data_IF_137106066595
#
_entry.id   IF_137106066595
#
_cell.length_a   1.000
_cell.length_b   1.000
_cell.length_c   1.000
_cell.angle_alpha   90.00
_cell.angle_beta   90.00
_cell.angle_gamma   90.00
#
_symmetry.space_group_name_H-M   'P 1'
#
loop_
_entity.id
_entity.type
_entity.pdbx_description
1 polymer ?
#
# COMPACT_ATOMS: atom_id res chain seq x y z
N UNK A 1 -7.86 64.47 -38.19
CA UNK A 1 -9.47 64.93 -37.43
C UNK A 1 -9.36 63.52 -36.65
N UNK A 2 -9.05 63.75 -35.49
CA UNK A 2 -9.06 62.26 -34.75
C UNK A 2 -10.24 62.04 -34.11
N UNK A 3 -10.94 60.57 -34.00
CA UNK A 3 -12.12 60.22 -33.72
C UNK A 3 -12.33 60.23 -32.18
N UNK A 4 -11.85 61.23 -31.74
CA UNK A 4 -12.04 61.70 -29.88
C UNK A 4 -13.36 61.39 -29.71
N UNK A 5 -14.10 60.14 -29.94
CA UNK A 5 -16.02 59.76 -29.65
C UNK A 5 -16.14 58.53 -28.93
N UNK A 6 -17.03 58.02 -28.35
CA UNK A 6 -17.28 56.88 -27.60
C UNK A 6 -17.12 55.57 -28.43
N UNK A 7 -17.31 55.90 -30.06
CA UNK A 7 -16.80 54.90 -30.93
C UNK A 7 -15.37 54.57 -31.45
N UNK A 8 -14.67 54.96 -30.72
CA UNK A 8 -13.21 54.62 -30.56
C UNK A 8 -12.40 53.66 -29.57
N UNK A 9 -13.43 53.55 -28.31
CA UNK A 9 -13.82 52.69 -27.16
C UNK A 9 -14.26 51.33 -27.97
N UNK A 10 -14.74 51.10 -28.25
CA UNK A 10 -15.59 50.18 -29.27
C UNK A 10 -14.48 49.43 -30.45
N UNK A 11 -14.13 50.46 -31.00
CA UNK A 11 -13.60 50.02 -31.94
C UNK A 11 -11.96 48.83 -31.66
N UNK A 12 -11.45 49.75 -30.09
CA UNK A 12 -10.69 48.95 -29.14
C UNK A 12 -10.74 47.68 -28.83
N UNK A 13 -11.87 47.91 -27.80
CA UNK A 13 -12.93 47.01 -28.13
C UNK A 13 -13.11 44.96 -28.70
N UNK A 14 -13.44 46.09 -30.55
CA UNK A 14 -13.76 45.11 -31.24
C UNK A 14 -11.95 44.27 -31.63
N UNK A 15 -11.19 45.18 -31.61
CA UNK A 15 -9.60 44.62 -32.16
C UNK A 15 -8.90 43.73 -31.28
N UNK A 16 -9.35 44.43 -29.96
CA UNK A 16 -8.87 43.66 -28.74
C UNK A 16 -9.60 41.95 -28.35
N UNK A 17 -10.84 42.21 -29.01
CA UNK A 17 -11.71 41.09 -29.10
C UNK A 17 -11.30 39.86 -30.42
N UNK A 18 -11.17 40.70 -31.29
CA UNK A 18 -10.54 40.19 -32.81
C UNK A 18 -9.17 39.27 -32.00
N UNK A 19 -7.91 40.13 -31.92
CA UNK A 19 -6.63 40.03 -31.31
C UNK A 19 -6.43 38.78 -30.17
N UNK A 20 -7.72 38.80 -29.55
CA UNK A 20 -8.05 37.58 -28.09
C UNK A 20 -8.91 36.49 -29.24
N UNK A 21 -9.18 36.57 -30.13
CA UNK A 21 -10.20 35.75 -30.73
C UNK A 21 -8.83 34.50 -31.36
N UNK A 22 -7.93 35.54 -32.42
CA UNK A 22 -6.77 35.14 -33.19
C UNK A 22 -6.06 34.41 -32.01
N UNK A 23 -5.08 34.80 -31.11
CA UNK A 23 -4.58 34.18 -30.33
C UNK A 23 -5.02 33.00 -29.85
N UNK A 24 -6.41 32.99 -28.93
CA UNK A 24 -6.98 32.07 -28.73
C UNK A 24 -7.34 30.67 -29.28
N UNK A 25 -7.79 31.33 -31.18
CA UNK A 25 -7.60 29.80 -31.94
C UNK A 25 -6.44 29.67 -32.48
N UNK A 26 -5.24 30.35 -32.71
CA UNK A 26 -4.11 29.52 -33.54
C UNK A 26 -3.02 29.38 -32.28
N UNK A 27 -2.93 28.95 -31.17
CA UNK A 27 -2.20 29.37 -30.11
C UNK A 27 -2.55 28.35 -29.13
N UNK A 28 -3.73 29.03 -28.11
CA UNK A 28 -4.56 28.24 -27.25
C UNK A 28 -5.33 26.98 -27.66
N UNK A 29 -6.28 27.15 -28.53
CA UNK A 29 -7.01 25.83 -28.97
C UNK A 29 -6.47 25.00 -29.36
N UNK A 30 -5.18 25.07 -30.19
CA UNK A 30 -4.36 23.28 -30.80
C UNK A 30 -3.83 23.18 -29.47
N UNK A 31 -3.02 23.89 -28.75
CA UNK A 31 -2.37 23.65 -27.62
C UNK A 31 -2.93 22.66 -26.53
N UNK A 32 -4.68 23.25 -26.45
CA UNK A 32 -5.77 22.34 -25.78
C UNK A 32 -6.14 21.26 -25.79
N UNK A 33 -5.85 21.17 -27.23
CA UNK A 33 -6.70 20.07 -27.98
C UNK A 33 -5.47 19.20 -28.03
N UNK A 34 -4.24 19.44 -28.39
CA UNK A 34 -3.41 18.31 -27.61
C UNK A 34 -2.99 17.72 -26.64
N UNK A 35 -3.14 18.66 -25.53
CA UNK A 35 -3.64 18.41 -24.07
C UNK A 35 -4.54 17.21 -24.08
N UNK A 36 -5.76 17.44 -24.69
CA UNK A 36 -7.25 16.94 -24.37
C UNK A 36 -7.04 15.54 -25.21
N UNK A 37 -6.39 15.63 -26.26
CA UNK A 37 -5.81 14.02 -26.93
C UNK A 37 -4.87 12.99 -26.19
N UNK A 38 -3.42 14.39 -25.34
CA UNK A 38 -2.76 13.55 -24.80
C UNK A 38 -3.66 13.09 -23.61
N UNK A 39 -4.58 13.37 -22.98
CA UNK A 39 -4.99 13.03 -21.80
C UNK A 39 -6.03 11.79 -21.87
N UNK A 40 -6.70 11.85 -23.34
CA UNK A 40 -7.69 10.84 -24.15
C UNK A 40 -6.89 9.46 -23.82
N UNK A 41 -5.64 9.88 -24.59
CA UNK A 41 -4.78 8.33 -25.21
C UNK A 41 -4.30 7.44 -23.36
N UNK A 42 -3.80 8.85 -22.43
CA UNK A 42 -3.87 8.18 -20.93
C UNK A 42 -4.90 7.38 -20.14
N UNK A 43 -5.94 8.31 -20.23
CA UNK A 43 -7.45 7.52 -20.28
C UNK A 43 -7.29 6.09 -20.87
N UNK A 44 -7.68 6.14 -22.60
CA UNK A 44 -7.47 4.29 -22.55
C UNK A 44 -6.50 3.63 -21.82
N UNK A 45 -5.11 4.02 -21.49
CA UNK A 45 -5.04 2.66 -21.06
C UNK A 45 -4.97 2.86 -19.23
N UNK A 46 -5.45 4.30 -18.66
CA UNK A 46 -5.81 3.56 -17.23
C UNK A 46 -6.80 2.34 -17.44
N UNK A 47 -7.46 2.80 -18.24
CA UNK A 47 -9.37 1.85 -18.28
C UNK A 47 -8.92 0.49 -18.74
N UNK A 48 -7.37 0.47 -19.91
CA UNK A 48 -7.24 -1.03 -20.07
C UNK A 48 -6.60 -1.66 -19.00
N UNK A 49 -5.56 -0.95 -18.27
CA UNK A 49 -5.20 -1.91 -17.24
C UNK A 49 -6.18 -2.01 -15.89
N UNK A 50 -7.25 -1.23 -15.52
CA UNK A 50 -7.66 -1.48 -14.43
C UNK A 50 -9.14 -2.38 -14.45
N UNK A 51 -9.04 -2.53 -16.33
CA UNK A 51 -9.77 -3.68 -17.07
C UNK A 51 -8.42 -4.93 -17.12
N UNK A 52 -7.64 -5.41 -17.20
CA UNK A 52 -6.70 -6.28 -16.97
C UNK A 52 -6.42 -6.57 -15.96
N UNK A 53 -6.80 -5.25 -14.77
CA UNK A 53 -6.37 -6.26 -12.75
C UNK A 53 -7.79 -7.00 -12.79
N UNK A 54 -8.58 -6.12 -13.47
CA UNK A 54 -10.32 -6.93 -12.93
C UNK A 54 -10.69 -8.04 -13.64
N UNK A 55 -10.50 -7.94 -14.83
CA UNK A 55 -10.62 -9.48 -15.41
C UNK A 55 -9.72 -10.65 -14.93
N UNK A 56 -8.22 -9.86 -14.70
CA UNK A 56 -6.96 -11.26 -14.23
C UNK A 56 -7.73 -11.34 -12.76
N UNK A 57 -7.79 -10.73 -12.01
CA UNK A 57 -8.45 -11.20 -10.92
C UNK A 57 -9.55 -12.29 -10.48
N UNK A 58 -10.40 -11.57 -11.52
CA UNK A 58 -11.71 -12.33 -11.64
C UNK A 58 -11.98 -13.77 -11.96
N UNK A 59 -10.83 -13.88 -13.23
CA UNK A 59 -10.97 -15.61 -13.85
C UNK A 59 -9.81 -16.41 -12.66
N UNK A 60 -8.88 -15.93 -11.61
CA UNK A 60 -7.74 -16.47 -11.44
C UNK A 60 -8.97 -16.90 -10.28
N UNK A 61 -9.78 -16.26 -9.18
CA UNK A 61 -10.49 -16.09 -7.91
C UNK A 61 -11.55 -16.81 -7.99
N UNK A 62 -12.82 -16.50 -9.21
CA UNK A 62 -13.96 -17.24 -10.07
C UNK A 62 -13.60 -18.16 -10.41
N UNK A 63 -13.48 -18.29 -11.45
CA UNK A 63 -13.53 -19.31 -13.15
C UNK A 63 -12.19 -20.58 -12.54
N UNK A 64 -11.00 -20.28 -12.41
CA UNK A 64 -9.62 -20.94 -11.96
C UNK A 64 -9.78 -21.38 -10.53
N UNK A 65 -10.25 -20.83 -9.63
CA UNK A 65 -10.60 -21.14 -8.08
C UNK A 65 -8.77 -21.23 -7.34
N UNK A 66 -7.75 -19.99 -8.46
CA UNK A 66 -6.81 -19.63 -7.93
C UNK A 66 -6.52 -19.58 -6.77
N UNK A 67 -7.10 -19.95 -5.33
CA UNK A 67 -7.27 -18.99 -4.01
C UNK A 67 -5.63 -19.49 -3.70
N UNK A 68 -5.58 -18.53 -2.63
CA UNK A 68 -3.90 -19.06 -2.10
C UNK A 68 -3.65 -20.01 -1.53
N UNK A 69 -4.36 -21.16 -1.11
CA UNK A 69 -4.66 -22.43 -0.60
C UNK A 69 -4.76 -23.36 -0.81
N UNK A 70 -5.06 -23.22 -2.49
CA UNK A 70 -5.03 -24.16 -3.96
C UNK A 70 -3.74 -23.85 -4.61
N UNK A 71 -2.90 -22.86 -4.44
CA UNK A 71 -2.05 -22.69 -5.18
C UNK A 71 -0.50 -22.70 -4.20
N UNK A 72 -0.96 -22.83 -2.55
CA UNK A 72 0.66 -22.97 -1.99
C UNK A 72 -0.36 -23.99 -0.54
N UNK A 73 0.79 -24.41 -0.54
CA UNK A 73 1.04 -25.69 0.66
C UNK A 73 0.68 -24.67 1.89
N UNK A 74 -0.63 -24.97 2.29
CA UNK A 74 -0.76 -24.12 3.83
C UNK A 74 -1.80 -25.38 5.12
N UNK A 75 -0.54 -25.96 5.80
CA UNK A 75 -1.04 -26.95 6.51
C UNK A 75 -0.81 -26.11 7.97
N UNK A 76 -1.98 -26.03 9.18
CA UNK A 76 -1.34 -25.37 10.42
C UNK A 76 -0.39 -25.72 10.95
N UNK A 77 0.59 -25.24 11.63
CA UNK A 77 1.72 -25.74 12.64
C UNK A 77 0.94 -26.64 13.32
N UNK A 78 1.97 -28.07 13.54
CA UNK A 78 1.53 -29.03 14.72
C UNK A 78 1.71 -28.25 15.78
N UNK A 79 0.09 -28.15 15.98
CA UNK A 79 -0.25 -28.32 17.70
C UNK A 79 0.82 -29.50 18.64
N UNK A 80 1.43 -29.11 19.47
CA UNK A 80 2.04 -30.40 20.45
C UNK A 80 1.28 -31.07 21.11
N UNK A 81 -0.26 -31.14 20.80
CA UNK A 81 -1.55 -31.89 21.23
C UNK A 81 -1.19 -33.36 20.16
N UNK A 82 -0.70 -33.80 19.97
CA UNK A 82 -1.15 -35.67 19.53
C UNK A 82 -0.93 -35.88 20.99
N UNK A 83 -1.99 -35.95 21.81
CA UNK A 83 -2.25 -36.95 22.60
C UNK A 83 -3.10 -38.15 22.39
N UNK A 84 -2.03 -39.35 21.91
CA UNK A 84 -2.90 -40.22 22.10
C UNK A 84 -3.20 -40.92 23.67
N UNK A 85 -3.89 -41.62 23.97
CA UNK A 85 -5.20 -41.54 25.48
C UNK A 85 -4.20 -42.46 26.19
N UNK A 86 -3.18 -42.01 26.70
CA UNK A 86 -1.97 -42.51 27.97
C UNK A 86 -1.64 -41.30 28.85
N UNK A 87 -2.34 -41.13 30.04
CA UNK A 87 -2.24 -40.24 31.42
C UNK A 87 -0.91 -40.63 31.70
N UNK A 88 -0.27 -40.30 32.37
CA UNK A 88 1.36 -39.80 33.23
C UNK A 88 2.27 -39.50 32.47
N UNK A 89 2.99 -38.80 33.21
CA UNK A 89 4.73 -38.22 33.36
C UNK A 89 5.01 -37.41 32.28
N UNK A 90 5.04 -36.44 32.16
CA UNK A 90 6.45 -35.40 31.69
C UNK A 90 6.25 -34.00 31.43
N UNK A 91 6.47 -32.96 32.72
CA UNK A 91 6.68 -31.54 32.22
C UNK A 91 7.75 -31.38 31.07
N UNK A 92 7.43 -31.46 29.95
CA UNK A 92 8.06 -31.51 28.67
C UNK A 92 8.49 -29.79 28.11
N UNK A 93 9.32 -28.73 27.84
CA UNK A 93 9.14 -27.49 27.16
C UNK A 93 9.08 -27.79 25.76
N UNK A 94 9.04 -29.30 25.21
CA UNK A 94 9.18 -29.41 23.73
C UNK A 94 8.22 -29.06 22.84
N UNK A 95 6.57 -28.43 22.79
CA UNK A 95 5.96 -28.07 22.14
C UNK A 95 6.31 -26.71 21.24
N UNK A 96 7.18 -26.10 21.34
CA UNK A 96 8.10 -24.76 20.55
C UNK A 96 8.84 -25.60 19.49
N UNK A 97 9.53 -26.10 19.79
CA UNK A 97 10.50 -26.26 18.84
C UNK A 97 9.94 -26.12 16.93
N UNK A 98 8.76 -26.85 16.69
CA UNK A 98 7.81 -26.78 15.72
C UNK A 98 7.66 -25.31 15.11
N UNK A 99 7.77 -24.73 15.85
CA UNK A 99 7.09 -23.27 15.65
C UNK A 99 8.36 -21.98 15.24
N UNK A 100 8.32 -21.45 13.68
CA UNK A 100 9.38 -20.33 13.46
C UNK A 100 9.42 -19.25 14.96
N UNK A 101 10.39 -18.88 15.07
CA UNK A 101 10.80 -17.73 15.76
C UNK A 101 10.34 -16.26 14.95
N UNK A 102 9.45 -15.13 15.28
CA UNK A 102 8.67 -14.25 14.98
C UNK A 102 8.94 -12.88 15.49
N UNK A 103 9.44 -12.39 14.87
CA UNK A 103 9.14 -10.85 15.27
C UNK A 103 7.78 -9.63 15.25
N UNK A 104 7.43 -9.41 16.42
CA UNK A 104 6.27 -8.16 15.51
C UNK A 104 6.42 -6.68 15.99
N UNK A 105 6.62 -6.05 15.17
CA UNK A 105 7.27 -4.96 15.09
C UNK A 105 6.35 -3.73 15.02
N UNK A 106 6.43 -2.58 16.14
CA UNK A 106 5.10 -1.59 16.38
C UNK A 106 5.81 -0.44 16.07
N UNK A 107 6.50 0.03 14.79
CA UNK A 107 6.75 1.73 14.80
C UNK A 107 5.92 2.52 15.38
N UNK A 108 6.33 3.42 16.47
CA UNK A 108 5.57 4.60 17.05
C UNK A 108 6.35 5.97 16.67
N UNK A 109 4.59 7.03 16.67
CA UNK A 109 5.68 8.51 16.39
C UNK A 109 4.51 9.19 17.28
N UNK A 110 4.51 9.65 18.50
CA UNK A 110 3.69 10.52 18.92
C UNK A 110 1.97 9.98 19.07
N UNK A 111 1.81 8.66 19.45
CA UNK A 111 0.73 8.04 19.11
C UNK A 111 -0.19 7.60 20.55
N UNK A 112 -0.77 8.79 20.98
CA UNK A 112 -1.30 8.95 22.12
C UNK A 112 -2.47 8.22 22.78
N UNK A 113 -3.61 8.31 21.36
CA UNK A 113 -4.98 7.52 21.54
C UNK A 113 -4.93 6.06 21.29
N UNK A 114 -3.82 5.34 20.49
CA UNK A 114 -3.82 4.08 19.96
C UNK A 114 -2.78 3.17 20.56
N UNK A 115 -2.39 3.96 21.52
CA UNK A 115 -0.62 2.99 21.79
C UNK A 115 -1.23 1.93 22.75
N UNK A 116 -2.25 2.04 23.74
CA UNK A 116 -2.24 1.19 24.50
C UNK A 116 -3.10 -0.18 23.89
N UNK A 117 -4.18 0.29 22.69
CA UNK A 117 -4.63 -0.87 22.08
C UNK A 117 -4.19 -1.56 21.02
N UNK A 118 -2.83 -0.91 20.21
CA UNK A 118 -1.87 -1.75 19.06
C UNK A 118 -0.92 -2.29 20.25
N UNK A 119 -0.51 -2.25 21.15
CA UNK A 119 0.56 -2.53 21.93
C UNK A 119 -0.12 -3.98 22.49
N UNK A 120 -1.53 -3.68 23.24
CA UNK A 120 -2.57 -4.46 23.80
C UNK A 120 -2.88 -5.58 22.38
N UNK A 121 -3.42 -5.43 21.40
CA UNK A 121 -3.00 -6.09 20.33
C UNK A 121 -2.34 -7.22 19.77
N UNK A 122 -0.84 -6.66 19.61
CA UNK A 122 0.11 -7.42 19.41
C UNK A 122 0.65 -8.47 20.26
N UNK A 123 0.77 -8.10 21.63
CA UNK A 123 0.48 -8.94 22.83
C UNK A 123 -0.29 -9.84 22.88
N UNK A 124 -1.84 -9.90 22.00
CA UNK A 124 -2.79 -11.00 22.11
C UNK A 124 -2.80 -12.04 20.88
N UNK A 125 -1.90 -11.43 20.34
CA UNK A 125 -1.53 -12.62 19.28
C UNK A 125 -0.91 -14.06 19.58
N UNK A 126 -2.12 -14.98 19.07
CA UNK A 126 -1.90 -16.42 19.39
C UNK A 126 -0.55 -17.27 18.83
N UNK A 127 0.54 -16.90 19.66
CA UNK A 127 1.96 -17.78 19.26
C UNK A 127 2.32 -18.16 20.26
N UNK A 128 3.36 -19.35 20.39
CA UNK A 128 4.35 -19.98 21.29
C UNK A 128 4.49 -18.81 22.03
N UNK A 129 4.86 -18.79 23.52
CA UNK A 129 5.48 -17.24 24.04
C UNK A 129 7.03 -17.16 23.85
N UNK A 130 7.66 -18.34 23.56
CA UNK A 130 8.89 -18.62 23.51
C UNK A 130 9.26 -18.85 22.09
N UNK A 131 8.38 -18.43 20.99
CA UNK A 131 8.56 -17.67 19.74
C UNK A 131 8.40 -16.73 18.93
N UNK A 132 7.72 -15.84 19.96
CA UNK A 132 7.37 -14.42 19.40
C UNK A 132 8.38 -13.45 20.27
N UNK A 133 8.66 -12.25 19.74
CA UNK A 133 9.07 -11.17 20.10
C UNK A 133 8.37 -9.98 19.65
N UNK A 134 7.42 -9.34 21.00
CA UNK A 134 7.18 -7.98 20.14
C UNK A 134 8.04 -6.58 20.85
N UNK A 135 8.16 -6.18 19.34
CA UNK A 135 9.31 -4.64 19.17
C UNK A 135 8.50 -3.95 19.30
N UNK A 136 8.32 -2.57 20.47
CA UNK A 136 7.82 -1.39 20.14
C UNK A 136 8.95 -0.56 19.96
N UNK A 137 9.17 0.36 18.72
CA UNK A 137 9.64 0.81 17.95
C UNK A 137 9.85 2.72 18.24
N UNK A 138 9.95 3.19 19.60
CA UNK A 138 9.33 4.34 20.08
C UNK A 138 9.66 5.53 18.81
N UNK A 139 9.70 6.77 18.57
CA UNK A 139 10.02 7.57 17.86
C UNK A 139 9.74 8.57 18.09
N UNK A 140 8.55 9.26 18.84
CA UNK A 140 8.46 10.25 19.71
C UNK A 140 8.99 11.07 20.60
N UNK A 141 8.61 11.73 20.11
CA UNK A 141 9.46 13.69 20.79
C UNK A 141 8.88 14.23 21.72
N UNK A 142 7.50 13.77 22.52
CA UNK A 142 6.71 14.15 23.35
C UNK A 142 7.17 13.05 24.51
N UNK A 143 7.99 13.59 25.42
CA UNK A 143 8.43 13.15 26.95
C UNK A 143 7.11 12.11 27.39
N UNK A 144 6.14 13.18 27.51
CA UNK A 144 4.43 12.77 27.92
C UNK A 144 3.85 11.30 27.50
N UNK A 145 4.25 11.07 26.12
CA UNK A 145 3.92 9.89 25.48
C UNK A 145 4.56 8.86 25.57
N UNK A 146 6.08 8.95 25.40
CA UNK A 146 7.17 8.01 25.68
C UNK A 146 6.94 7.27 27.10
N UNK A 147 6.45 8.05 28.69
CA UNK A 147 6.11 7.16 29.08
C UNK A 147 5.38 6.81 29.44
N UNK A 148 4.37 6.52 28.76
CA UNK A 148 2.94 6.54 28.54
C UNK A 148 2.75 4.86 27.95
N UNK A 149 4.01 4.67 26.96
CA UNK A 149 4.31 3.58 25.89
C UNK A 149 5.15 2.96 26.61
N UNK A 150 6.01 3.40 27.25
CA UNK A 150 7.14 2.31 28.03
C UNK A 150 6.32 1.72 29.05
N UNK A 151 5.30 2.58 29.89
CA UNK A 151 4.64 1.96 31.17
C UNK A 151 3.81 0.64 30.80
N UNK A 152 3.33 1.01 29.18
CA UNK A 152 2.24 0.23 28.85
C UNK A 152 3.09 -1.23 28.17
N UNK A 153 4.86 -0.95 28.17
CA UNK A 153 5.59 -2.17 27.97
C UNK A 153 6.19 -2.91 28.98
N UNK A 154 6.36 -2.19 30.22
CA UNK A 154 6.55 -2.50 31.25
C UNK A 154 5.26 -3.26 31.62
N UNK A 155 4.09 -2.99 31.78
CA UNK A 155 2.93 -3.61 32.16
C UNK A 155 2.94 -5.43 31.57
N UNK A 156 3.17 -5.35 30.23
CA UNK A 156 3.30 -6.53 29.58
C UNK A 156 4.02 -7.10 29.82
N UNK A 157 5.19 -6.76 30.14
CA UNK A 157 6.23 -7.75 30.20
C UNK A 157 6.50 -8.45 31.84
N UNK A 158 5.49 -7.60 32.42
CA UNK A 158 5.80 -8.32 34.15
C UNK A 158 4.28 -9.39 34.07
N UNK A 159 3.46 -9.32 32.52
CA UNK A 159 2.87 -10.59 32.44
C UNK A 159 3.51 -11.63 31.45
N UNK A 160 4.86 -11.64 31.61
CA UNK A 160 5.91 -12.69 31.32
C UNK A 160 5.68 -12.76 29.52
N UNK A 161 5.03 -11.49 28.96
CA UNK A 161 5.22 -11.23 27.63
C UNK A 161 6.62 -10.83 27.00
N UNK A 162 7.55 -11.52 26.26
CA UNK A 162 8.55 -11.19 25.00
C UNK A 162 8.17 -9.53 24.71
N UNK A 163 8.38 -8.53 25.37
CA UNK A 163 8.04 -7.39 24.82
C UNK A 163 9.33 -6.67 24.69
N UNK A 164 10.00 -6.38 23.77
CA UNK A 164 11.16 -4.77 23.88
C UNK A 164 10.76 -3.50 23.51
N UNK A 165 10.94 -2.69 24.53
CA UNK A 165 10.59 -1.24 24.13
C UNK A 165 12.11 -0.45 23.45
N UNK A 166 12.23 -0.12 22.53
CA UNK A 166 13.76 0.50 21.97
C UNK A 166 13.32 2.10 21.24
N UNK A 167 14.26 2.81 21.80
CA UNK A 167 14.30 3.97 21.38
C UNK A 167 15.62 4.18 20.77
N UNK A 168 15.29 5.69 20.00
CA UNK A 168 17.04 5.80 18.78
C UNK A 168 16.68 7.57 19.26
N UNK A 169 18.28 8.00 19.06
CA UNK A 169 18.43 9.09 19.46
C UNK A 169 17.91 10.02 18.64
N UNK A 170 18.31 10.03 16.64
CA UNK A 170 18.31 10.20 16.00
C UNK A 170 16.57 9.80 14.99
N UNK A 171 15.65 10.33 14.46
CA UNK A 171 15.02 9.84 13.74
C UNK A 171 15.38 10.02 12.42
N UNK A 172 16.41 9.70 12.11
CA UNK A 172 17.35 10.20 10.59
C UNK A 172 16.26 9.16 9.73
N UNK A 173 16.14 8.60 8.45
CA UNK A 173 15.02 7.66 8.37
C UNK A 173 14.07 7.88 8.14
N UNK A 174 12.98 8.26 8.97
CA UNK A 174 11.43 8.09 10.13
C UNK A 174 10.93 6.53 10.24
N UNK A 175 10.01 5.81 9.89
CA UNK A 175 9.98 4.73 9.40
C UNK A 175 10.84 3.69 9.38
N UNK A 176 11.10 3.83 8.24
CA UNK A 176 12.51 3.18 7.69
C UNK A 176 13.36 2.68 8.59
N UNK A 177 14.00 4.19 8.89
CA UNK A 177 15.20 3.63 9.84
C UNK A 177 14.33 3.00 11.33
N UNK A 178 13.78 3.56 11.67
CA UNK A 178 13.32 2.64 12.86
C UNK A 178 12.96 1.42 12.75
N UNK A 179 12.86 0.66 11.83
CA UNK A 179 12.71 -0.76 11.23
C UNK A 179 13.86 -1.11 11.22
N UNK A 180 14.66 -0.55 10.22
CA UNK A 180 16.23 -0.80 10.08
C UNK A 180 16.68 -0.98 11.53
N UNK A 181 16.91 0.10 12.38
CA UNK A 181 17.79 -0.08 13.75
C UNK A 181 16.72 -1.33 14.32
N UNK A 182 15.69 -1.20 14.45
CA UNK A 182 14.98 -2.53 15.31
C UNK A 182 15.69 -4.26 14.91
N UNK A 183 15.92 -4.07 13.80
CA UNK A 183 16.54 -5.43 12.79
C UNK A 183 17.81 -5.77 13.37
N UNK A 184 18.43 -4.51 13.66
CA UNK A 184 20.02 -4.55 13.95
C UNK A 184 20.37 -5.31 15.40
N UNK A 185 19.08 -5.09 16.21
CA UNK A 185 19.23 -6.39 17.37
C UNK A 185 19.53 -7.14 17.24
N UNK A 186 20.25 -8.25 18.08
CA UNK A 186 20.56 -9.92 18.02
C UNK A 186 19.72 -10.65 17.75
N UNK A 187 18.10 -10.78 18.91
CA UNK A 187 17.09 -11.21 18.95
C UNK A 187 16.34 -11.32 17.91
N UNK A 188 16.62 -9.73 17.62
CA UNK A 188 15.70 -9.56 15.70
C UNK A 188 16.51 -10.78 14.49
N UNK A 189 17.56 -10.75 15.11
CA UNK A 189 18.52 -11.79 13.69
C UNK A 189 18.27 -13.14 13.84
N UNK A 190 17.95 -13.69 14.91
CA UNK A 190 17.33 -14.97 14.84
C UNK A 190 15.77 -15.59 15.22
N UNK A 191 14.87 -14.18 14.66
CA UNK A 191 13.83 -14.11 14.07
C UNK A 191 14.02 -14.94 12.46
N UNK A 192 12.94 -15.98 12.33
CA UNK A 192 13.10 -16.29 10.62
C UNK A 192 12.05 -15.18 10.04
N UNK A 193 10.82 -14.67 11.24
CA UNK A 193 9.75 -13.85 10.26
C UNK A 193 9.29 -12.78 11.08
N UNK A 194 9.27 -11.92 10.32
CA UNK A 194 9.10 -10.59 10.76
C UNK A 194 7.18 -9.76 10.40
N UNK A 195 6.60 -9.63 10.98
CA UNK A 195 5.35 -9.15 11.43
C UNK A 195 5.35 -7.45 11.52
N UNK A 196 5.09 -6.75 10.69
CA UNK A 196 4.73 -5.25 10.83
C UNK A 196 3.27 -4.57 10.96
N UNK A 197 3.14 -3.47 12.29
CA UNK A 197 1.98 -3.24 12.01
C UNK A 197 2.28 -2.12 12.19
N UNK A 198 1.88 -0.84 11.62
CA UNK A 198 1.46 0.62 12.50
C UNK A 198 0.81 0.77 13.64
N UNK A 199 0.96 2.27 14.36
CA UNK A 199 0.50 2.07 15.95
C UNK A 199 -1.21 2.12 15.94
N UNK A 200 -1.68 2.47 14.40
CA UNK A 200 -3.32 2.64 14.37
C UNK A 200 -3.87 0.63 14.18
N UNK A 201 -3.24 0.09 13.48
CA UNK A 201 -3.56 -1.32 13.22
C UNK A 201 -3.71 -2.32 14.89
N UNK A 202 -4.45 -2.84 14.60
CA UNK A 202 -5.29 -3.86 15.67
C UNK A 202 -5.18 -5.24 14.92
N UNK A 203 -4.19 -6.07 14.84
CA UNK A 203 -3.95 -7.59 14.34
C UNK A 203 -5.42 -8.45 14.97
N UNK A 204 -5.78 -9.64 14.41
CA UNK A 204 -6.72 -10.46 14.91
C UNK A 204 -5.96 -11.18 15.57
N UNK A 205 -6.09 -12.16 16.77
CA UNK A 205 -5.24 -13.16 17.55
C UNK A 205 -4.72 -14.07 16.81
N UNK A 206 -5.36 -14.52 15.79
CA UNK A 206 -5.01 -15.88 14.36
C UNK A 206 -4.52 -15.04 13.67
N UNK A 207 -4.21 -14.04 13.60
CA UNK A 207 -3.38 -13.51 12.27
C UNK A 207 -2.02 -14.30 12.44
N UNK A 208 -1.17 -14.72 13.30
CA UNK A 208 0.37 -15.57 12.92
C UNK A 208 -0.22 -16.92 12.27
N UNK A 209 -0.83 -17.76 13.24
CA UNK A 209 -1.77 -18.44 12.93
C UNK A 209 -2.23 -18.94 11.01
N UNK A 210 -2.54 -17.88 10.27
CA UNK A 210 -3.32 -17.44 9.02
C UNK A 210 -2.21 -17.48 8.01
N UNK A 211 -1.17 -16.51 8.81
CA UNK A 211 -0.05 -16.53 7.63
C UNK A 211 1.20 -16.75 7.71
N UNK A 212 1.42 -17.10 8.70
CA UNK A 212 2.91 -18.27 8.81
C UNK A 212 2.97 -19.56 7.68
N UNK A 213 2.06 -20.07 8.42
CA UNK A 213 2.09 -21.65 7.53
C UNK A 213 2.43 -21.31 6.15
N UNK A 214 1.80 -20.41 5.19
CA UNK A 214 2.36 -19.85 3.26
C UNK A 214 3.80 -19.82 3.76
N UNK A 215 4.34 -19.00 4.62
CA UNK A 215 5.83 -18.61 4.46
C UNK A 215 6.67 -20.61 4.34
N UNK A 216 6.50 -20.93 5.99
CA UNK A 216 6.98 -21.82 6.41
C UNK A 216 7.20 -23.38 5.14
N UNK A 217 5.94 -22.99 4.31
CA UNK A 217 5.53 -24.52 3.66
C UNK A 217 6.13 -24.14 1.78
N UNK A 218 6.39 -22.93 1.99
CA UNK A 218 6.80 -21.80 0.49
C UNK A 218 8.21 -21.18 0.53
N UNK A 219 9.30 -21.97 0.30
CA UNK A 219 10.48 -21.30 0.60
C UNK A 219 10.90 -20.00 -0.51
N UNK A 220 10.15 -20.25 -1.49
CA UNK A 220 10.29 -18.73 -2.55
C UNK A 220 9.40 -17.52 -2.15
N UNK A 221 8.23 -17.69 -0.89
CA UNK A 221 7.72 -16.66 -0.93
C UNK A 221 8.16 -15.87 0.44
N UNK A 222 8.48 -14.26 0.16
CA UNK A 222 8.78 -13.23 1.10
C UNK A 222 7.86 -12.23 2.07
N UNK A 223 6.59 -12.35 1.47
CA UNK A 223 6.07 -11.59 1.71
C UNK A 223 4.33 -12.38 1.91
N UNK A 224 3.78 -11.94 3.29
CA UNK A 224 2.19 -12.12 3.09
C UNK A 224 1.72 -11.08 3.37
N UNK A 225 1.01 -10.74 2.74
CA UNK A 225 -0.03 -9.49 2.99
C UNK A 225 -1.10 -9.87 3.31
N UNK A 226 -2.10 -9.05 4.24
CA UNK A 226 -3.83 -8.87 4.40
C UNK A 226 -4.05 -8.06 3.77
N UNK A 227 -5.72 -8.16 4.51
CA UNK A 227 -6.42 -7.22 3.79
C UNK A 227 -6.52 -5.97 5.17
N UNK A 228 -7.15 -4.94 5.00
CA UNK A 228 -7.15 -3.58 6.19
C UNK A 228 -8.75 -3.86 5.76
N UNK A 229 -9.10 -4.03 7.30
CA UNK A 229 -10.90 -3.34 7.09
C UNK A 229 -10.43 -1.74 8.36
N UNK A 230 -11.30 -1.09 7.56
CA UNK A 230 -11.30 0.42 8.51
C UNK A 230 -12.60 0.20 9.06
N UNK A 231 -12.50 0.85 10.48
CA UNK A 231 -13.38 0.38 11.46
C UNK A 231 -14.25 2.01 11.12
N UNK A 232 -13.71 2.90 10.77
CA UNK A 232 -14.24 4.34 11.41
C UNK A 232 -15.21 4.91 9.30
N UNK A 233 -15.02 3.75 8.84
CA UNK A 233 -15.60 4.75 7.06
C UNK A 233 -16.99 5.09 7.56
N UNK A 234 -17.59 5.15 8.28
CA UNK A 234 -18.93 5.63 7.98
C UNK A 234 -18.96 6.59 8.42
N UNK A 235 -18.21 7.40 9.15
CA UNK A 235 -18.05 8.73 9.78
C UNK A 235 -18.09 10.20 8.83
N UNK A 236 -17.82 10.38 7.46
CA UNK A 236 -17.96 11.26 6.78
C UNK A 236 -17.91 10.15 5.32
N UNK A 237 -18.48 11.49 4.46
CA UNK A 237 -18.71 10.79 3.37
C UNK A 237 -16.98 10.84 1.96
N UNK A 238 -16.22 11.64 2.79
CA UNK A 238 -14.61 11.27 2.66
C UNK A 238 -14.04 10.19 2.89
N UNK A 239 -14.32 9.16 4.33
CA UNK A 239 -13.58 8.19 4.89
C UNK A 239 -14.76 7.23 3.82
N UNK A 240 -16.22 7.16 3.15
CA UNK A 240 -16.74 6.25 2.74
C UNK A 240 -15.97 6.30 1.32
N UNK A 241 -15.52 7.01 0.82
CA UNK A 241 -14.86 7.04 -0.58
C UNK A 241 -13.29 6.53 -0.91
N UNK A 242 -13.17 6.79 0.28
CA UNK A 242 -11.44 5.91 0.91
C UNK A 242 -11.78 4.55 1.22
N UNK A 243 -12.18 4.27 1.35
CA UNK A 243 -12.94 2.83 1.41
C UNK A 243 -13.12 1.82 0.17
N UNK A 244 -13.94 2.87 -0.71
CA UNK A 244 -14.29 2.30 -2.01
C UNK A 244 -12.98 2.28 -2.66
N UNK A 245 -12.30 3.21 -2.52
CA UNK A 245 -10.77 3.33 -3.29
C UNK A 245 -10.18 2.26 -2.89
N UNK A 246 -9.82 2.33 -1.50
CA UNK A 246 -8.85 1.09 -0.87
C UNK A 246 -9.18 -0.31 -0.82
N UNK A 247 -10.83 -0.30 -0.92
CA UNK A 247 -11.05 -1.81 -0.95
C UNK A 247 -10.87 -2.40 -3.04
N UNK A 248 -10.97 -1.65 -3.44
CA UNK A 248 -10.41 -2.22 -4.94
C UNK A 248 -9.08 -1.80 -4.89
N UNK A 249 -8.28 -1.28 -4.43
CA UNK A 249 -6.46 -1.78 -4.34
C UNK A 249 -6.37 -3.10 -3.66
N UNK A 250 -7.00 -3.52 -2.70
CA UNK A 250 -6.72 -4.74 -1.50
C UNK A 250 -7.69 -6.08 -3.00
N UNK A 251 -9.06 -5.92 -2.93
CA UNK A 251 -9.91 -7.15 -3.90
C UNK A 251 -9.36 -7.05 -5.26
N UNK A 252 -8.96 -5.97 -5.66
CA UNK A 252 -8.15 -6.31 -7.27
C UNK A 252 -6.84 -5.93 -7.71
N UNK A 253 -6.16 -5.36 -6.84
CA UNK A 253 -4.81 -4.95 -7.43
C UNK A 253 -3.96 -5.60 -6.91
N UNK A 254 -4.14 -5.81 -5.50
CA UNK A 254 -2.83 -6.84 -4.84
C UNK A 254 -3.58 -8.21 -5.29
N UNK A 255 -4.29 -8.17 -5.08
CA UNK A 255 -5.14 -9.79 -5.92
C UNK A 255 -4.84 -10.46 -7.02
N UNK A 256 -4.53 -9.89 -7.88
CA UNK A 256 -4.79 -9.61 -9.57
C UNK A 256 -2.83 -9.42 -9.46
N UNK A 257 -1.99 -9.11 -8.73
CA UNK A 257 -0.68 -8.88 -8.34
C UNK A 257 0.06 -10.11 -7.99
N UNK A 258 -0.61 -10.26 -6.44
CA UNK A 258 -0.57 -11.71 -6.35
C UNK A 258 -0.72 -13.05 -7.32
N UNK A 259 -1.91 -13.20 -8.04
CA UNK A 259 -2.16 -14.18 -8.75
C UNK A 259 -1.86 -14.49 -9.99
N UNK A 260 -1.29 -13.21 -10.75
CA UNK A 260 -0.89 -13.14 -11.86
C UNK A 260 0.72 -12.73 -11.86
N UNK A 261 1.53 -12.13 -11.18
CA UNK A 261 2.36 -11.97 -11.35
C UNK A 261 3.44 -11.90 -9.79
N UNK A 262 2.70 -12.91 -8.90
CA UNK A 262 3.57 -13.12 -7.82
C UNK A 262 4.33 -11.91 -7.27
N UNK A 263 3.74 -10.44 -7.15
CA UNK A 263 4.00 -9.19 -6.75
C UNK A 263 3.24 -8.29 -6.69
N UNK A 264 3.28 -7.47 -5.99
CA UNK A 264 2.53 -6.28 -5.65
C UNK A 264 3.30 -5.31 -4.14
N UNK A 265 3.31 -4.12 -4.73
CA UNK A 265 3.73 -3.32 -3.63
C UNK A 265 2.91 -3.81 -2.04
N UNK A 266 4.49 -3.53 -1.03
CA UNK A 266 3.95 -3.59 0.16
C UNK A 266 3.07 -2.28 1.10
N UNK A 267 2.13 -2.58 1.12
CA UNK A 267 1.63 -1.85 2.16
C UNK A 267 2.22 -0.88 3.21
N UNK A 268 3.40 -1.48 3.92
CA UNK A 268 4.02 -0.98 5.03
C UNK A 268 3.64 -1.21 6.57
N UNK A 269 2.63 -2.05 6.31
CA UNK A 269 1.91 -3.04 7.53
C UNK A 269 0.79 -4.39 7.17
N UNK A 270 0.10 -4.72 8.15
CA UNK A 270 -0.21 -5.77 8.33
C UNK A 270 0.32 -6.81 7.32
N UNK A 271 1.37 -6.91 7.05
CA UNK A 271 2.19 -8.17 6.80
C UNK A 271 3.04 -8.62 7.31
N UNK A 272 3.93 -10.15 6.80
CA UNK A 272 4.60 -10.84 7.30
C UNK A 272 5.58 -10.91 6.29
N UNK A 273 6.90 -10.98 6.64
CA UNK A 273 8.50 -10.94 5.53
C UNK A 273 9.10 -12.16 6.58
N UNK A 274 9.75 -12.87 5.40
CA UNK A 274 10.94 -13.57 6.16
C UNK A 274 11.68 -12.48 5.39
N UNK A 275 12.42 -12.79 6.96
CA UNK A 275 13.69 -11.85 7.51
C UNK A 275 15.35 -12.46 6.66
N UNK A 276 15.19 -13.09 6.15
CA UNK A 276 16.58 -13.12 4.96
C UNK A 276 15.79 -12.79 3.93
N UNK A 277 14.45 -12.65 3.34
CA UNK A 277 14.61 -12.10 2.17
C UNK A 277 14.72 -10.38 2.13
N UNK A 278 14.16 -9.83 3.43
CA UNK A 278 14.73 -8.51 4.02
C UNK A 278 16.08 -8.28 3.86
N UNK A 279 17.24 -9.10 4.31
CA UNK A 279 18.18 -9.29 3.89
C UNK A 279 18.99 -9.26 2.87
N UNK A 280 18.88 -9.94 2.19
CA UNK A 280 19.30 -10.29 0.92
C UNK A 280 18.50 -8.85 -0.06
N UNK A 281 17.23 -8.24 -0.23
CA UNK A 281 17.16 -7.19 -1.04
C UNK A 281 17.81 -5.95 -0.44
N UNK A 282 19.10 -6.34 0.70
CA UNK A 282 19.87 -4.76 1.26
C UNK A 282 18.79 -4.42 2.36
N UNK A 283 18.10 -4.48 2.98
CA UNK A 283 17.11 -4.41 4.21
C UNK A 283 16.32 -2.69 3.54
N UNK A 284 16.06 -2.34 4.74
CA UNK A 284 15.15 -1.10 5.07
C UNK A 284 15.67 0.37 4.43
N UNK A 285 15.48 0.96 3.50
CA UNK A 285 16.28 2.00 2.71
C UNK A 285 15.36 3.15 3.07
N UNK A 286 16.08 4.45 3.49
CA UNK A 286 15.02 5.38 3.86
C UNK A 286 15.31 6.48 2.70
N UNK A 287 15.61 6.19 1.72
CA UNK A 287 15.79 7.15 0.34
C UNK A 287 14.54 7.54 -0.36
N UNK A 288 13.55 7.20 -0.49
CA UNK A 288 12.10 7.70 -0.48
C UNK A 288 11.05 7.41 1.11
N UNK A 289 10.22 8.36 0.63
CA UNK A 289 9.07 8.16 1.81
C UNK A 289 8.18 6.91 1.53
N UNK A 290 8.44 5.67 0.58
CA UNK A 290 7.81 4.93 0.40
C UNK A 290 8.70 3.14 0.97
N UNK A 291 9.44 3.38 1.63
CA UNK A 291 10.37 2.36 1.92
C UNK A 291 9.79 0.79 2.20
N UNK A 292 8.68 0.34 2.14
CA UNK A 292 7.70 -0.60 2.06
C UNK A 292 7.77 -1.26 0.25
N UNK A 293 7.52 -0.12 -0.60
CA UNK A 293 7.58 -0.19 -1.81
C UNK A 293 8.95 -0.67 -2.46
N UNK A 294 9.96 0.56 -2.16
CA UNK A 294 10.99 0.48 -2.17
C UNK A 294 11.83 -1.45 -2.25
N UNK A 295 11.31 -2.04 -0.59
CA UNK A 295 12.11 -3.33 -0.60
C UNK A 295 10.91 -4.56 -1.26
N UNK A 296 9.45 -4.11 -1.06
CA UNK A 296 9.24 -4.77 -2.34
C UNK A 296 9.82 -5.11 -3.33
N UNK A 297 10.29 -4.15 -4.25
CA UNK A 297 10.64 -4.24 -5.70
C UNK A 297 11.50 -5.01 -5.75
N UNK A 298 12.66 -4.48 -4.52
CA UNK A 298 14.32 -5.13 -4.56
C UNK A 298 14.16 -6.76 -4.20
N UNK A 299 13.10 -6.92 -3.35
CA UNK A 299 12.91 -8.34 -3.06
C UNK A 299 12.32 -9.21 -4.57
N UNK A 300 11.62 -8.57 -5.17
CA UNK A 300 11.13 -8.98 -6.20
C UNK A 300 11.99 -9.23 -7.44
N UNK A 301 12.69 -8.29 -7.39
CA UNK A 301 14.15 -8.44 -8.26
C UNK A 301 15.08 -9.52 -8.45
N UNK A 302 15.14 -9.55 -7.09
CA UNK A 302 15.70 -11.08 -6.36
C UNK A 302 15.07 -12.46 -6.67
N UNK A 303 13.98 -12.52 -7.03
CA UNK A 303 13.37 -13.63 -7.42
C UNK A 303 12.34 -13.98 -6.25
N UNK A 304 12.14 -13.32 -5.53
CA UNK A 304 11.28 -13.04 -4.14
C UNK A 304 9.27 -13.38 -4.74
N UNK A 305 9.01 -13.89 -4.53
CA UNK A 305 7.28 -14.20 -4.84
C UNK A 305 6.20 -13.53 -3.62
N UNK A 306 5.04 -12.91 -3.80
CA UNK A 306 4.43 -12.01 -2.77
C UNK A 306 3.10 -12.48 -2.96
N UNK A 307 2.34 -13.35 -1.43
CA UNK A 307 1.35 -13.65 -1.51
C UNK A 307 0.12 -12.46 -1.08
N UNK A 308 -0.67 -12.59 -1.30
CA UNK A 308 -1.94 -11.74 -1.25
C UNK A 308 -3.41 -13.00 -0.87
N UNK A 309 -3.61 -12.34 1.18
CA UNK A 309 -4.39 -13.31 1.76
C UNK A 309 -5.53 -12.64 1.90
N UNK A 310 -6.53 -12.26 1.23
CA UNK A 310 -7.72 -11.38 1.65
C UNK A 310 -9.12 -11.91 1.37
N UNK A 311 -9.27 -13.96 1.43
CA UNK A 311 -10.26 -14.15 0.80
C UNK A 311 -10.92 -14.18 2.61
N UNK A 312 -12.42 -14.39 2.08
CA UNK A 312 -13.50 -14.35 3.39
C UNK A 312 -13.54 -15.39 3.70
N UNK A 313 -12.92 -16.84 3.17
CA UNK A 313 -12.60 -18.07 4.17
C UNK A 313 -11.79 -17.94 5.10
N UNK A 314 -10.93 -16.65 5.38
CA UNK A 314 -9.81 -17.06 6.30
C UNK A 314 -9.82 -15.63 7.08
N UNK A 315 -10.45 -14.29 6.66
CA UNK A 315 -11.07 -13.67 7.71
C UNK A 315 -9.65 -12.80 8.80
N UNK A 316 -8.70 -12.57 7.95
CA UNK A 316 -7.80 -11.93 8.32
C UNK A 316 -7.86 -10.59 8.14
N UNK A 317 -8.55 -10.08 8.89
CA UNK A 317 -8.68 -8.16 8.83
C UNK A 317 -7.87 -7.50 9.94
N UNK A 318 -6.83 -6.76 9.89
CA UNK A 318 -5.96 -5.72 10.70
C UNK A 318 -6.92 -4.56 10.52
N UNK A 319 -7.27 -3.96 11.71
CA UNK A 319 -8.75 -3.01 11.73
C UNK A 319 -7.61 -1.99 11.34
N UNK A 320 -7.61 -1.22 11.29
CA UNK A 320 -7.20 0.48 10.99
C UNK A 320 -8.31 1.95 10.74
N UNK A 321 -7.64 2.35 11.00
CA UNK A 321 -8.48 4.15 10.67
C UNK A 321 -8.29 4.70 9.41
N UNK A 322 -9.42 5.51 8.63
CA UNK A 322 -9.23 6.40 7.53
C UNK A 322 -9.02 7.52 8.33
N UNK A 323 -7.95 9.05 7.52
CA UNK A 323 -7.97 9.89 8.04
C UNK A 323 -9.58 10.87 7.65
N UNK A 324 -10.03 11.05 8.90
CA UNK A 324 -11.25 11.87 9.17
C UNK A 324 -11.25 12.96 8.14
N UNK A 325 -9.94 13.82 8.46
CA UNK A 325 -9.79 15.20 7.87
C UNK A 325 -9.23 15.18 6.51
N UNK A 326 -9.54 16.23 5.41
CA UNK A 326 -9.39 16.73 4.36
C UNK A 326 -7.38 17.12 4.51
N UNK A 327 -6.69 17.65 5.71
CA UNK A 327 -5.68 18.12 5.77
C UNK A 327 -4.96 16.82 5.78
N UNK A 328 -5.33 15.91 6.66
CA UNK A 328 -4.71 14.62 7.13
C UNK A 328 -4.73 13.55 5.73
N UNK A 329 -5.89 13.59 5.11
CA UNK A 329 -5.52 12.84 4.05
C UNK A 329 -5.05 13.46 2.61
N UNK A 330 -4.91 14.75 2.60
CA UNK A 330 -3.91 15.16 1.72
C UNK A 330 -2.67 15.25 2.18
N UNK A 331 -2.24 15.43 2.80
CA UNK A 331 -0.37 14.70 3.82
C UNK A 331 -0.49 13.18 3.30
N UNK A 332 -1.05 11.96 3.47
CA UNK A 332 -0.85 10.98 2.88
C UNK A 332 -0.86 10.78 1.50
N UNK A 333 -2.16 11.19 0.96
CA UNK A 333 -2.03 10.86 -0.49
C UNK A 333 -0.70 11.66 -1.62
N UNK A 334 -0.68 13.01 -0.94
CA UNK A 334 1.28 13.48 -1.54
C UNK A 334 1.84 12.99 -0.92
N UNK A 335 2.21 11.87 0.00
CA UNK A 335 3.40 11.04 0.19
C UNK A 335 3.07 9.55 -0.52
N UNK A 336 2.22 9.28 -0.94
CA UNK A 336 2.03 7.88 -1.81
C UNK A 336 1.67 7.94 -2.99
N UNK A 337 1.70 9.51 -3.74
CA UNK A 337 1.94 9.74 -5.20
C UNK A 337 3.39 10.31 -5.51
N UNK A 338 3.94 10.88 -4.78
CA UNK A 338 5.01 11.73 -4.81
C UNK A 338 6.33 10.99 -4.56
N UNK A 339 6.14 9.97 -3.24
CA UNK A 339 6.96 8.88 -3.01
C UNK A 339 6.80 8.11 -4.17
N UNK A 340 6.09 7.13 -4.34
CA UNK A 340 6.23 6.23 -5.55
C UNK A 340 6.74 6.76 -6.96
N UNK A 341 6.65 8.01 -7.35
CA UNK A 341 6.90 9.04 -8.56
C UNK A 341 8.65 8.77 -8.57
N UNK A 342 9.04 8.94 -7.21
CA UNK A 342 10.80 9.17 -6.78
C UNK A 342 11.16 7.90 -7.21
N UNK A 343 10.62 7.03 -6.34
CA UNK A 343 10.72 5.82 -6.08
C UNK A 343 11.36 5.11 -7.74
N UNK A 344 10.08 5.43 -8.93
CA UNK A 344 10.00 4.94 -9.89
C UNK A 344 11.44 5.21 -11.07
N UNK A 345 11.54 7.30 -10.89
CA UNK A 345 12.83 7.50 -10.82
C UNK A 345 14.31 7.10 -10.49
N UNK A 346 14.24 6.83 -9.40
CA UNK A 346 15.17 6.21 -8.79
C UNK A 346 15.54 4.44 -9.12
N UNK A 347 14.49 3.69 -9.32
CA UNK A 347 14.60 1.95 -9.57
C UNK A 347 14.64 1.86 -11.17
N UNK A 348 14.31 2.72 -11.83
CA UNK A 348 13.89 2.42 -13.25
C UNK A 348 14.99 1.95 -13.58
N UNK A 349 15.79 2.28 -14.10
CA UNK A 349 17.84 2.01 -14.02
C UNK A 349 17.78 0.76 -13.56
N UNK A 350 18.15 -0.06 -12.25
CA UNK A 350 17.99 -1.18 -11.62
C UNK A 350 17.15 -2.20 -12.04
N UNK A 351 15.58 -1.76 -12.52
CA UNK A 351 14.87 -2.90 -12.97
C UNK A 351 15.09 -3.16 -14.28
N UNK A 352 15.63 -2.63 -15.08
CA UNK A 352 16.23 -2.73 -16.76
C UNK A 352 17.45 -3.71 -16.81
N UNK A 353 18.17 -3.09 -15.76
CA UNK A 353 19.27 -3.77 -15.45
C UNK A 353 19.41 -5.42 -14.72
N UNK A 354 18.83 -5.34 -13.83
CA UNK A 354 18.36 -6.34 -13.04
C UNK A 354 18.30 -7.98 -13.89
N UNK A 355 19.17 -9.02 -13.79
CA UNK A 355 19.77 -10.19 -14.09
C UNK A 355 18.86 -11.25 -13.98
N UNK A 356 18.17 -11.38 -12.53
CA UNK A 356 17.25 -11.95 -12.00
C UNK A 356 15.51 -11.89 -12.32
N UNK A 357 15.72 -10.87 -12.86
CA UNK A 357 13.89 -10.89 -13.40
C UNK A 357 13.47 -11.15 -14.38
N UNK A 358 12.57 -11.63 -15.09
CA UNK A 358 12.38 -12.11 -16.17
C UNK A 358 11.73 -10.93 -17.43
N UNK A 359 11.98 -10.75 -18.42
CA UNK A 359 11.23 -9.66 -19.71
C UNK A 359 9.80 -9.29 -19.23
N UNK A 360 9.19 -9.94 -18.84
CA UNK A 360 7.85 -9.59 -19.11
C UNK A 360 7.58 -9.04 -17.36
N UNK A 361 8.11 -9.37 -16.23
CA UNK A 361 7.98 -8.73 -14.91
C UNK A 361 8.74 -7.83 -15.19
N UNK A 362 9.91 -7.37 -15.41
CA UNK A 362 10.38 -5.94 -16.33
C UNK A 362 9.36 -5.02 -16.18
N UNK A 363 9.30 -5.19 -17.56
CA UNK A 363 7.48 -4.88 -18.53
C UNK A 363 6.26 -4.24 -17.88
N UNK A 364 5.91 -5.44 -16.85
CA UNK A 364 4.99 -5.19 -15.28
C UNK A 364 5.10 -4.10 -14.40
N UNK A 365 6.87 -4.21 -14.26
CA UNK A 365 6.86 -3.23 -13.44
C UNK A 365 7.42 -1.74 -13.68
N UNK A 366 7.65 -1.73 -14.84
CA UNK A 366 8.34 -0.02 -15.71
C UNK A 366 6.72 0.10 -16.01
N UNK A 367 6.01 -0.54 -16.45
CA UNK A 367 5.02 0.06 -17.34
C UNK A 367 3.63 -0.40 -16.57
N UNK A 368 2.88 -0.89 -16.28
CA UNK A 368 2.05 -1.46 -15.22
C UNK A 368 1.87 -0.95 -13.90
N UNK A 369 2.78 -1.27 -13.20
CA UNK A 369 2.89 -0.84 -11.93
C UNK A 369 3.19 0.43 -11.32
N UNK A 370 4.33 1.20 -12.30
CA UNK A 370 4.82 2.27 -12.07
C UNK A 370 4.38 3.73 -13.10
N UNK A 371 4.50 3.43 -14.41
CA UNK A 371 4.56 4.16 -14.55
C UNK A 371 2.92 4.78 -15.19
N UNK A 372 2.05 3.54 -15.47
CA UNK A 372 0.29 3.93 -15.54
C UNK A 372 0.02 4.06 -14.46
N UNK A 373 0.19 3.27 -13.18
CA UNK A 373 -0.66 3.54 -11.95
C UNK A 373 -0.05 4.90 -10.95
N UNK A 374 1.15 4.96 -11.01
CA UNK A 374 2.13 5.65 -10.39
C UNK A 374 2.23 7.36 -10.71
N UNK A 375 2.20 7.46 -12.28
CA UNK A 375 3.01 8.51 -12.82
C UNK A 375 1.54 9.02 -13.87
N UNK A 376 0.93 8.37 -14.77
CA UNK A 376 0.16 8.29 -15.77
C UNK A 376 -1.44 9.04 -15.10
N UNK A 377 -1.56 7.58 -13.76
CA UNK A 377 -3.34 8.15 -13.04
C UNK A 377 -3.11 9.44 -12.53
N UNK A 378 -1.99 9.84 -11.35
CA UNK A 378 -2.11 11.20 -10.96
C UNK A 378 -2.35 12.43 -11.80
N UNK A 379 -1.31 12.44 -13.25
CA UNK A 379 -0.92 13.14 -14.08
C UNK A 379 -2.60 14.05 -14.56
N UNK A 380 -3.10 12.21 -15.17
CA UNK A 380 -4.30 12.38 -16.24
C UNK A 380 -5.44 13.10 -15.10
N UNK A 381 -5.50 12.40 -13.56
CA UNK A 381 -6.66 12.79 -13.03
C UNK A 381 -6.46 14.97 -12.49
N UNK A 382 -5.22 15.12 -12.26
CA UNK A 382 -5.12 16.21 -11.82
C UNK A 382 -5.21 17.50 -13.79
N UNK A 383 -4.34 16.72 -14.33
CA UNK A 383 -4.29 17.21 -15.53
C UNK A 383 -5.78 17.75 -16.13
N UNK A 384 -6.64 16.18 -16.81
CA UNK A 384 -7.35 16.25 -16.93
C UNK A 384 -9.15 16.80 -16.54
N UNK A 385 -8.95 16.47 -15.22
CA UNK A 385 -10.14 17.24 -14.26
C UNK A 385 -10.03 18.30 -14.18
N UNK A 386 -8.90 18.64 -13.78
CA UNK A 386 -9.11 20.23 -13.40
C UNK A 386 -8.09 21.16 -13.67
N UNK A 387 -7.51 20.21 -15.19
CA UNK A 387 -6.77 21.61 -16.02
C UNK A 387 -8.01 21.57 -17.63
N UNK A 388 -7.66 20.94 -18.11
CA UNK A 388 -8.02 20.60 -19.14
C UNK A 388 -9.61 20.63 -19.65
N UNK A 389 -10.58 20.14 -18.68
CA UNK A 389 -12.21 19.94 -19.01
C UNK A 389 -11.99 21.18 -18.69
N UNK A 390 -11.84 21.90 -17.57
CA UNK A 390 -12.03 23.39 -16.84
C UNK A 390 -11.87 24.49 -18.15
N UNK A 391 -10.83 24.74 -19.03
CA UNK A 391 -10.03 25.33 -20.02
C UNK A 391 -11.18 24.85 -21.17
N UNK A 392 -11.27 24.01 -21.21
CA UNK A 392 -12.34 23.79 -22.66
C UNK A 392 -13.56 24.28 -22.59
N UNK A 393 -14.31 24.45 -21.46
CA UNK A 393 -15.45 25.26 -21.58
C UNK A 393 -14.90 26.89 -21.75
N UNK A 394 -13.83 27.55 -21.32
CA UNK A 394 -13.58 28.78 -21.97
C UNK A 394 -13.13 28.56 -23.28
N UNK A 395 -12.77 27.67 -24.14
CA UNK A 395 -12.21 27.68 -25.47
C UNK A 395 -13.12 26.93 -26.42
N UNK A 396 -14.45 27.35 -27.03
CA UNK A 396 -15.23 26.56 -27.90
C UNK A 396 -14.83 26.13 -28.88
N UNK A 397 -13.46 26.72 -29.27
CA UNK A 397 -13.08 25.57 -30.43
C UNK A 397 -12.34 24.14 -29.96
N UNK A 398 -12.27 23.76 -29.02
CA UNK A 398 -12.08 22.59 -28.57
C UNK A 398 -13.24 21.90 -28.29
N UNK A 399 -13.47 20.91 -28.64
CA UNK A 399 -14.41 19.78 -28.34
C UNK A 399 -13.25 18.39 -28.22
N UNK A 400 -14.34 18.09 -26.57
CA UNK A 400 -13.63 16.79 -25.73
C UNK A 400 -14.49 15.95 -26.28
N UNK A 401 -14.02 14.67 -26.63
CA UNK A 401 -15.50 13.50 -27.07
C UNK A 401 -15.83 13.38 -25.61
N UNK A 402 -17.54 13.00 -25.56
CA UNK A 402 -17.85 12.65 -24.93
C UNK A 402 -17.58 11.12 -24.29
N UNK A 403 -17.09 10.22 -24.92
CA UNK A 403 -16.47 8.92 -24.42
C UNK A 403 -15.20 8.90 -23.61
N UNK A 404 -14.06 10.28 -23.62
CA UNK A 404 -13.50 10.31 -22.80
C UNK A 404 -13.55 10.97 -21.56
N UNK A 405 -14.66 11.34 -21.72
CA UNK A 405 -15.17 12.77 -21.04
C UNK A 405 -16.33 11.71 -19.56
N UNK A 406 -17.14 10.81 -19.72
CA UNK A 406 -17.87 10.06 -19.35
C UNK A 406 -17.71 8.76 -19.08
N UNK A 407 -17.67 7.97 -20.56
CA UNK A 407 -18.05 6.40 -20.87
C UNK A 407 -16.92 5.80 -19.73
N UNK A 408 -15.44 6.55 -20.11
CA UNK A 408 -14.41 5.84 -19.81
C UNK A 408 -14.39 5.79 -17.84
N UNK A 409 -14.91 7.10 -17.17
CA UNK A 409 -14.78 7.54 -15.84
C UNK A 409 -15.58 6.83 -15.25
N UNK A 410 -16.63 6.40 -15.99
CA UNK A 410 -17.96 5.94 -15.75
C UNK A 410 -17.92 4.08 -15.31
N UNK A 411 -17.35 4.25 -16.66
CA UNK A 411 -16.34 2.21 -16.85
C UNK A 411 -15.48 2.33 -15.61
N UNK A 412 -14.60 3.17 -15.21
CA UNK A 412 -13.68 2.99 -14.64
C UNK A 412 -14.39 2.86 -13.01
N UNK A 413 -15.43 3.52 -12.31
CA UNK A 413 -16.28 3.63 -11.45
C UNK A 413 -17.05 2.46 -11.49
N UNK A 414 -17.66 1.60 -11.97
CA UNK A 414 -18.68 0.87 -12.59
C UNK A 414 -17.71 -0.42 -11.89
N UNK A 415 -16.26 -0.62 -12.67
CA UNK A 415 -15.60 -1.85 -12.40
C UNK A 415 -14.93 -1.71 -11.14
N UNK A 416 -14.72 -0.72 -10.50
CA UNK A 416 -14.29 -0.47 -8.96
C UNK A 416 -15.70 -0.54 -7.90
N UNK A 417 -16.84 -0.74 -8.27
CA UNK A 417 -18.10 -0.66 -7.71
C UNK A 417 -18.41 -1.76 -7.54
N UNK A 418 -18.23 -2.95 -8.75
CA UNK A 418 -19.06 -4.29 -8.78
C UNK A 418 -18.00 -5.19 -7.97
N UNK A 419 -16.49 -4.91 -7.38
CA UNK A 419 -15.42 -5.35 -7.19
C UNK A 419 -16.08 -5.38 -5.29
N UNK A 420 -16.78 -4.02 -5.13
CA UNK A 420 -17.45 -4.40 -3.95
C UNK A 420 -18.95 -4.48 -3.35
N UNK A 421 -19.28 -5.54 -3.57
CA UNK A 421 -20.95 -5.58 -3.23
C UNK A 421 -20.64 -5.43 -1.76
N UNK A 422 -21.70 -3.86 -1.25
CA UNK A 422 -21.90 -3.66 0.20
C UNK A 422 -21.41 -4.36 1.37
#
# INVERSE_FOLDING_TARGET
MELEGPWARVLHLHDACEWGRAVRARAVAPALEAAAWACLAMSVMLVLEVCYMSVSSFVAVNLLRRTPQRRYSWEPMPSGTARGDDEEAAVGDGGGEAYPMVLVQIPMYNEREVYKISIGAACALTWPPDRIIIQVLDDSTDPFIKELVEFECKDWASKKINIKYEIRESRKGYKAGALKKGMEHSYAQECDFVAIFDADFQPDPDFLLRTIPFLVHNPKIALVQTRWEFVNYNICLLTRIQKMSLDYHFKVEQESGSSVHAFFGFNGTAGVWRVSAIGEAGGWKDRTTVEDMDLAVRASLKGWQFLYVGDIRFFVQVKSELPSTFKAYRHQQHRWTCGAANLFRKMAGDIVISKGATVWKKLHLLYSFFFVRRVIAPILTFLFYCVVIPLSVMVPEVSIPAWGMFYIPTAITIMTAIRNPW
#
